data_IF_777785261287
#
_entry.id   IF_777785261287
#
_cell.length_a   1.000
_cell.length_b   1.000
_cell.length_c   1.000
_cell.angle_alpha   90.00
_cell.angle_beta   90.00
_cell.angle_gamma   90.00
#
_symmetry.space_group_name_H-M   'P 1'
#
loop_
_entity.id
_entity.type
_entity.pdbx_description
1 polymer ?
#
# COMPACT_ATOMS: atom_id res chain seq x y z
N UNK A 1 49.82 31.92 13.12
CA UNK A 1 49.43 30.55 13.12
C UNK A 1 48.23 30.48 13.70
N UNK A 2 46.96 30.42 12.46
CA UNK A 2 45.55 29.99 13.34
C UNK A 2 45.13 28.64 11.69
N UNK A 3 45.20 27.28 12.23
CA UNK A 3 44.39 26.61 11.67
C UNK A 3 42.88 26.52 11.21
N UNK A 4 42.64 26.85 10.23
CA UNK A 4 41.32 26.89 9.76
C UNK A 4 40.84 25.16 9.76
N UNK A 5 39.99 24.79 10.31
CA UNK A 5 39.60 23.33 10.11
C UNK A 5 37.95 23.21 10.02
N UNK A 6 37.66 23.35 8.78
CA UNK A 6 36.73 23.02 7.55
C UNK A 6 35.52 21.87 8.83
N UNK A 7 34.72 22.18 9.11
CA UNK A 7 33.32 20.98 10.03
C UNK A 7 32.93 20.51 8.26
N UNK A 8 33.07 19.75 7.61
CA UNK A 8 32.29 19.03 6.82
C UNK A 8 31.22 18.24 7.45
N UNK A 9 30.25 18.59 7.48
CA UNK A 9 28.91 18.33 8.01
C UNK A 9 28.49 17.57 6.97
N UNK A 10 28.58 16.22 6.89
CA UNK A 10 27.75 15.09 6.06
C UNK A 10 26.76 14.64 6.36
N UNK A 11 25.70 15.15 6.03
CA UNK A 11 24.48 15.02 6.02
C UNK A 11 24.52 13.42 5.45
N UNK A 12 24.43 12.57 6.71
CA UNK A 12 23.92 10.97 6.29
C UNK A 12 22.44 10.96 5.74
N UNK A 13 22.17 10.73 4.50
CA UNK A 13 21.29 11.00 4.21
C UNK A 13 20.34 9.02 4.60
N UNK A 14 19.61 9.21 5.74
CA UNK A 14 19.13 7.62 6.30
C UNK A 14 18.59 6.53 5.06
N UNK A 15 18.95 5.68 5.37
CA UNK A 15 18.64 4.29 4.09
C UNK A 15 17.21 3.85 4.47
N UNK A 16 16.56 3.78 5.40
CA UNK A 16 15.46 3.91 5.46
C UNK A 16 14.18 4.60 4.39
N UNK A 17 14.64 5.20 4.03
CA UNK A 17 13.52 5.96 2.80
C UNK A 17 13.17 4.87 1.80
N UNK A 18 14.41 4.14 1.14
CA UNK A 18 14.50 3.33 -0.12
C UNK A 18 14.03 1.82 -0.13
N UNK A 19 13.97 1.45 1.75
CA UNK A 19 13.14 0.17 2.04
C UNK A 19 11.54 0.05 1.70
N UNK A 20 10.83 1.33 2.28
CA UNK A 20 9.48 1.36 2.27
C UNK A 20 9.18 1.00 0.86
N UNK A 21 10.06 1.58 -0.05
CA UNK A 21 9.18 1.73 -1.63
C UNK A 21 9.51 0.22 -2.22
N UNK A 22 10.20 -0.64 -2.01
CA UNK A 22 10.59 -1.98 -2.16
C UNK A 22 9.48 -3.07 -1.84
N UNK A 23 8.86 -3.09 -0.44
CA UNK A 23 8.21 -3.68 -0.30
C UNK A 23 6.59 -3.65 -0.76
N UNK A 24 6.33 -2.77 -0.85
CA UNK A 24 4.73 -1.68 -1.47
C UNK A 24 4.91 -2.57 -3.31
N UNK A 25 5.44 -2.63 -3.34
CA UNK A 25 6.01 -2.55 -4.79
C UNK A 25 5.85 -4.14 -5.64
N UNK A 26 6.74 -4.87 -4.80
CA UNK A 26 7.00 -6.31 -4.76
C UNK A 26 5.69 -6.90 -4.13
N UNK A 27 4.78 -6.37 -3.11
CA UNK A 27 3.63 -7.52 -2.68
C UNK A 27 2.62 -6.97 -3.85
N UNK A 28 2.42 -5.49 -4.54
CA UNK A 28 1.77 -5.46 -5.88
C UNK A 28 2.11 -6.14 -6.90
N UNK A 29 3.56 -6.50 -7.22
CA UNK A 29 3.68 -7.10 -8.36
C UNK A 29 3.48 -8.72 -8.53
N UNK A 30 3.80 -9.29 -6.90
CA UNK A 30 3.39 -10.55 -6.90
C UNK A 30 2.60 -11.28 -7.09
N UNK A 31 1.31 -10.37 -6.51
CA UNK A 31 -0.15 -10.65 -5.80
C UNK A 31 -1.05 -9.64 -6.65
N UNK A 32 -1.03 -8.57 -6.19
CA UNK A 32 -2.08 -7.06 -6.12
C UNK A 32 -2.25 -6.75 -7.95
N UNK A 33 -1.34 -7.06 -8.76
CA UNK A 33 -1.30 -6.61 -10.32
C UNK A 33 -2.35 -7.45 -11.10
N UNK A 34 -2.49 -8.68 -10.08
CA UNK A 34 -3.57 -9.46 -11.35
C UNK A 34 -4.70 -9.30 -11.19
N UNK A 35 -5.36 -8.31 -10.72
CA UNK A 35 -6.57 -7.74 -10.26
C UNK A 35 -6.43 -6.00 -10.78
N UNK A 36 -5.59 -5.57 -9.99
CA UNK A 36 -5.46 -4.37 -10.03
C UNK A 36 -4.82 -3.39 -10.96
N UNK A 37 -3.92 -4.15 -11.86
CA UNK A 37 -3.08 -3.42 -12.47
C UNK A 37 -4.57 -2.70 -13.61
N UNK A 38 -3.62 -1.76 -14.71
CA UNK A 38 -4.48 -0.44 -15.16
C UNK A 38 -5.36 -1.35 -16.27
N UNK A 39 -4.77 -2.37 -17.11
CA UNK A 39 -5.01 -2.62 -17.90
C UNK A 39 -6.36 -4.26 -17.40
N UNK A 40 -6.18 -4.53 -16.39
CA UNK A 40 -7.33 -5.78 -15.92
C UNK A 40 -8.60 -5.36 -14.94
N UNK A 41 -8.32 -4.28 -14.08
CA UNK A 41 -9.31 -3.49 -13.31
C UNK A 41 -10.63 -3.39 -13.65
N UNK A 42 -10.95 -3.07 -14.88
CA UNK A 42 -11.91 -2.07 -15.28
C UNK A 42 -12.99 -3.78 -15.74
N UNK A 43 -12.27 -4.57 -16.14
CA UNK A 43 -13.10 -5.88 -16.08
C UNK A 43 -13.36 -6.95 -15.12
N UNK A 44 -12.91 -6.74 -13.81
CA UNK A 44 -13.05 -7.35 -12.20
C UNK A 44 -13.40 -6.33 -11.36
N UNK A 45 -13.93 -5.50 -12.03
CA UNK A 45 -14.45 -4.19 -10.91
C UNK A 45 -13.66 -3.56 -10.08
N UNK A 46 -11.99 -4.13 -10.22
CA UNK A 46 -11.30 -3.46 -9.03
C UNK A 46 -10.67 -2.06 -9.10
N UNK A 47 -10.38 -1.42 -8.17
CA UNK A 47 -9.57 -0.05 -8.26
C UNK A 47 -8.43 -0.01 -9.53
N UNK A 48 -8.24 0.62 -10.17
CA UNK A 48 -7.18 0.53 -10.85
C UNK A 48 -6.09 1.19 -10.20
N UNK A 49 -5.41 0.40 -9.69
CA UNK A 49 -3.60 0.91 -9.79
C UNK A 49 -3.37 2.08 -10.35
N UNK A 50 -2.76 3.44 -9.46
CA UNK A 50 -2.32 4.14 -9.80
C UNK A 50 -3.37 5.68 -10.41
N UNK A 51 -4.91 4.90 -10.73
CA UNK A 51 -5.86 5.83 -11.01
C UNK A 51 -6.46 6.43 -9.27
N UNK A 52 -5.93 7.75 -9.45
CA UNK A 52 -6.02 8.53 -8.14
C UNK A 52 -7.98 8.72 -7.61
N UNK A 53 -8.74 8.93 -9.00
CA UNK A 53 -9.79 9.46 -8.57
C UNK A 53 -10.72 7.80 -7.73
N UNK A 54 -9.89 6.49 -8.10
CA UNK A 54 -10.50 5.65 -7.93
C UNK A 54 -10.24 5.15 -6.70
N UNK A 55 -9.22 5.06 -6.09
CA UNK A 55 -8.13 5.29 -5.04
C UNK A 55 -8.89 6.39 -3.75
N UNK A 56 -9.07 7.59 -4.27
CA UNK A 56 -9.59 8.45 -3.22
C UNK A 56 -11.15 8.15 -2.96
N UNK A 57 -12.00 7.93 -3.97
CA UNK A 57 -12.75 7.17 -3.68
C UNK A 57 -13.11 6.33 -2.56
N UNK A 58 -12.31 5.19 -2.97
CA UNK A 58 -11.74 3.91 -1.95
C UNK A 58 -11.88 4.79 -0.79
N UNK A 59 -10.94 5.62 -0.59
CA UNK A 59 -10.20 6.16 0.66
C UNK A 59 -10.91 6.98 1.49
N UNK A 60 -12.38 7.44 0.60
CA UNK A 60 -13.08 8.38 1.49
C UNK A 60 -14.41 7.37 1.75
N UNK A 61 -14.53 6.22 1.53
CA UNK A 61 -15.86 5.34 2.00
C UNK A 61 -15.03 4.21 2.80
N UNK A 62 -13.76 4.54 2.73
CA UNK A 62 -12.88 3.03 4.02
C UNK A 62 -13.04 4.25 5.30
N UNK A 63 -13.13 5.94 5.27
CA UNK A 63 -13.15 6.50 6.33
C UNK A 63 -14.50 6.87 7.15
N UNK A 64 -15.74 6.74 6.03
CA UNK A 64 -16.86 6.60 6.58
C UNK A 64 -17.15 5.52 7.38
N UNK A 65 -16.23 4.03 6.72
CA UNK A 65 -16.58 2.77 7.19
C UNK A 65 -15.95 2.81 8.59
N UNK A 66 -14.64 3.66 8.95
CA UNK A 66 -14.63 3.31 10.08
C UNK A 66 -14.90 4.02 11.23
N UNK A 67 -15.49 5.04 10.75
CA UNK A 67 -16.31 6.47 11.60
C UNK A 67 -17.60 5.65 12.17
N UNK A 68 -18.14 4.76 10.94
CA UNK A 68 -19.10 3.96 11.31
C UNK A 68 -19.11 2.53 12.26
N UNK A 69 -17.55 2.23 12.67
CA UNK A 69 -17.40 1.10 12.98
C UNK A 69 -16.13 1.49 13.90
N UNK A 70 -16.03 2.46 15.32
CA UNK A 70 -14.84 3.04 15.54
C UNK A 70 -14.21 2.22 16.50
N UNK A 71 -15.15 0.86 17.14
CA UNK A 71 -15.01 -0.55 17.96
C UNK A 71 -13.65 -1.28 17.28
N UNK A 72 -13.64 -1.33 15.74
CA UNK A 72 -13.34 -2.30 14.90
C UNK A 72 -12.37 -1.69 14.23
N UNK A 73 -12.11 -0.48 14.09
CA UNK A 73 -11.46 0.10 12.67
C UNK A 73 -11.30 1.55 13.07
N UNK A 74 -10.16 2.13 14.15
CA UNK A 74 -9.32 3.01 14.04
C UNK A 74 -8.90 4.13 13.32
N UNK A 75 -9.14 3.59 11.92
CA UNK A 75 -8.04 4.15 10.47
C UNK A 75 -9.06 3.74 9.39
N UNK A 76 -8.75 4.39 8.42
CA UNK A 76 -9.30 3.76 6.74
C UNK A 76 -8.60 3.14 6.77
N UNK A 77 -7.31 3.09 7.33
CA UNK A 77 -6.39 1.83 6.68
C UNK A 77 -7.02 0.42 7.04
N UNK A 78 -7.15 0.48 8.56
CA UNK A 78 -7.57 -0.44 9.25
C UNK A 78 -8.99 -1.04 8.14
N UNK A 79 -9.24 -0.64 7.81
CA UNK A 79 -10.68 -1.69 7.05
C UNK A 79 -10.07 -1.15 6.06
N UNK A 80 -9.47 -0.93 5.13
CA UNK A 80 -8.93 -1.50 3.75
C UNK A 80 -7.99 -2.36 4.12
N UNK A 81 -7.52 -2.90 4.89
CA UNK A 81 -6.42 -3.75 5.06
C UNK A 81 -7.33 -4.69 5.79
N UNK A 82 -8.15 -4.73 6.87
CA UNK A 82 -9.16 -5.79 7.12
C UNK A 82 -9.69 -6.73 5.48
N UNK A 83 -10.56 -5.86 5.07
CA UNK A 83 -10.70 -6.08 3.60
C UNK A 83 -10.11 -7.28 3.02
N UNK A 84 -8.82 -6.27 2.50
CA UNK A 84 -7.61 -7.31 2.01
C UNK A 84 -7.53 -8.60 2.25
N UNK A 85 -7.65 -8.73 4.20
CA UNK A 85 -7.47 -10.00 4.78
C UNK A 85 -8.55 -11.36 4.28
N UNK A 86 -9.83 -10.15 4.59
CA UNK A 86 -10.86 -10.96 4.82
C UNK A 86 -11.50 -11.72 2.99
N UNK A 87 -11.09 -10.75 2.29
CA UNK A 87 -12.02 -10.51 0.56
C UNK A 87 -12.45 -9.59 0.93
N UNK A 88 -12.88 -9.48 0.00
CA UNK A 88 -14.69 -8.27 -0.35
C UNK A 88 -14.92 -8.25 -2.10
N UNK A 89 -16.12 -8.74 -2.22
CA UNK A 89 -16.60 -8.79 -3.76
C UNK A 89 -15.63 -10.24 -4.29
N UNK A 90 -15.23 -9.81 -5.43
CA UNK A 90 -14.27 -10.52 -6.47
C UNK A 90 -12.92 -10.66 -6.10
N UNK A 91 -12.46 -9.65 -4.73
CA UNK A 91 -11.08 -9.43 -4.06
C UNK A 91 -10.90 -10.92 -3.48
N UNK A 92 -9.96 -11.61 -3.75
CA UNK A 92 -9.77 -13.36 -2.64
C UNK A 92 -9.37 -12.68 -1.38
N UNK A 93 -8.99 -13.64 -0.36
CA UNK A 93 -8.55 -13.26 1.17
C UNK A 93 -7.46 -13.32 0.93
N UNK A 94 -6.54 -12.27 1.39
CA UNK A 94 -5.43 -11.84 1.61
C UNK A 94 -4.90 -10.90 -0.06
N UNK A 95 -5.91 -11.17 -0.97
CA UNK A 95 -5.23 -10.48 -1.98
C UNK A 95 -4.57 -11.04 -3.17
N UNK A 96 -4.45 -12.53 -2.86
CA UNK A 96 -3.70 -13.65 -3.73
C UNK A 96 -2.48 -13.49 -3.44
N UNK A 97 -2.08 -13.07 -2.42
CA UNK A 97 -0.68 -12.81 -1.45
C UNK A 97 -0.26 -14.28 -1.22
N UNK A 98 -1.23 -15.14 -0.34
CA UNK A 98 -0.22 -16.28 0.14
C UNK A 98 -0.11 -17.13 -0.64
N UNK A 99 -0.91 -17.05 -2.39
CA UNK A 99 -0.84 -17.91 -3.29
C UNK A 99 0.52 -17.68 -4.56
N UNK A 100 0.81 -16.22 -3.86
CA UNK A 100 2.12 -15.66 -5.27
C UNK A 100 3.23 -16.34 -4.48
N UNK A 101 4.70 -15.92 -5.56
CA UNK A 101 5.60 -16.36 -5.04
C UNK A 101 6.24 -15.75 -4.34
N UNK A 102 5.65 -14.45 -3.96
CA UNK A 102 6.02 -13.72 -2.50
C UNK A 102 5.51 -14.42 -1.13
N UNK A 103 6.19 -14.56 -0.45
CA UNK A 103 6.42 -15.42 1.59
C UNK A 103 5.55 -14.52 2.26
N UNK A 104 6.32 -13.13 1.94
CA UNK A 104 5.50 -12.34 3.00
C UNK A 104 4.35 -11.28 3.10
N UNK A 105 3.22 -11.87 2.95
CA UNK A 105 1.91 -11.19 3.43
C UNK A 105 1.12 -10.76 4.41
N UNK A 106 2.57 -10.18 5.43
CA UNK A 106 2.79 -9.49 6.34
C UNK A 106 1.10 -7.94 6.60
N UNK A 107 0.81 -7.62 7.43
CA UNK A 107 0.05 -6.36 7.52
C UNK A 107 0.69 -5.24 7.21
N UNK A 108 2.04 -5.08 7.36
CA UNK A 108 2.84 -3.96 6.83
C UNK A 108 3.09 -4.24 4.95
N UNK A 109 3.07 -5.76 4.97
CA UNK A 109 2.75 -5.62 3.43
C UNK A 109 2.23 -5.15 2.26
N UNK A 110 1.07 -5.76 2.76
CA UNK A 110 -0.03 -5.36 2.60
C UNK A 110 -0.70 -3.93 2.72
N UNK A 111 -0.28 -3.18 3.74
CA UNK A 111 -0.57 -2.03 3.74
C UNK A 111 0.15 -0.90 2.63
N UNK A 112 2.02 -1.16 2.47
CA UNK A 112 2.70 -0.64 1.63
C UNK A 112 1.92 -1.26 0.19
N UNK A 113 1.47 -2.03 -0.08
CA UNK A 113 0.95 -2.44 -1.20
C UNK A 113 -0.23 -1.33 -1.63
N UNK A 114 -1.51 -1.83 -0.59
CA UNK A 114 -2.22 -0.58 -0.79
C UNK A 114 -1.65 1.11 -1.22
N UNK A 115 -0.76 1.29 -0.08
CA UNK A 115 -0.36 3.02 -0.50
C UNK A 115 0.18 3.17 -1.68
N UNK A 116 1.06 1.80 -2.10
CA UNK A 116 1.98 1.99 -3.67
C UNK A 116 1.27 2.10 -5.10
N UNK A 117 -0.16 1.11 -4.64
CA UNK A 117 -1.23 1.14 -5.63
C UNK A 117 -2.18 2.69 -5.84
N UNK A 118 -2.19 3.34 -4.88
CA UNK A 118 -2.77 4.67 -4.53
C UNK A 118 -1.72 5.94 -4.49
N UNK A 119 -0.83 5.55 -5.15
CA UNK A 119 0.23 6.90 -5.66
C UNK A 119 -0.45 7.21 -6.74
N UNK A 120 -0.28 8.23 -7.52
CA UNK A 120 -0.20 9.01 -8.64
C UNK A 120 1.22 9.02 -9.23
N UNK A 121 0.92 8.06 -10.19
CA UNK A 121 2.25 8.00 -11.26
C UNK A 121 2.18 8.55 -12.50
#
# INVERSE_FOLDING_TARGET
>A
MYRGWSLVLFMAMSPLVLAENDLGQKTYEAACQNCHAPNLAGGVKAPAAFDEKAWGTVFERAAVKAKENPSQFKTPMDYLLYNVKIGKGLMHHNGLCNESVTTNCSDDALTQAILYMSKKH
#
